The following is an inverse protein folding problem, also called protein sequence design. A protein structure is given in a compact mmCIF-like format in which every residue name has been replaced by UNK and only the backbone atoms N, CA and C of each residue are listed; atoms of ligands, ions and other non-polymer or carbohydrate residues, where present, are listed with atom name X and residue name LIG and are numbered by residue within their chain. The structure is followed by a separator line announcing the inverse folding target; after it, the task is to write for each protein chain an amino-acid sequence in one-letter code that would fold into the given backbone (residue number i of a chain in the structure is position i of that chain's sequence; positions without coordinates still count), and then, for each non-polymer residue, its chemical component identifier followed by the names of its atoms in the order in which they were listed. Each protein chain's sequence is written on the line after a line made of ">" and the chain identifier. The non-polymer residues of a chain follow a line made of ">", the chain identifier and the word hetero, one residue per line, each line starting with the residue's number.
data_IF_792537580859
#
_entry.id   IF_792537580859
#
_cell.length_a   1.000
_cell.length_b   1.000
_cell.length_c   1.000
_cell.angle_alpha   90.00
_cell.angle_beta   90.00
_cell.angle_gamma   90.00
#
_symmetry.space_group_name_H-M   'P 1'
#
loop_
_entity.id
_entity.type
_entity.pdbx_description
1 polymer ?
2 water ?
#
# COMPACT_ATOMS: atom_id res chain seq x y z
N UNK A 3 3.38 10.57 -12.63
CA UNK A 3 3.38 9.08 -12.65
C UNK A 3 2.76 8.46 -11.40
N UNK A 4 3.00 7.16 -11.22
CA UNK A 4 2.47 6.42 -10.07
C UNK A 4 3.43 6.41 -8.88
N UNK A 5 3.02 7.11 -7.84
CA UNK A 5 3.79 7.23 -6.62
C UNK A 5 3.28 6.31 -5.50
N UNK A 6 4.12 5.36 -5.10
CA UNK A 6 3.79 4.41 -4.05
C UNK A 6 4.51 4.72 -2.74
N UNK A 7 3.75 5.06 -1.72
CA UNK A 7 4.28 5.38 -0.40
C UNK A 7 3.86 4.29 0.59
N UNK A 8 4.84 3.56 1.11
CA UNK A 8 4.62 2.50 2.08
C UNK A 8 5.20 2.91 3.43
N UNK A 9 4.36 3.04 4.45
CA UNK A 9 4.84 3.43 5.77
C UNK A 9 4.48 2.39 6.85
N UNK A 10 5.51 1.68 7.32
CA UNK A 10 5.36 0.66 8.34
C UNK A 10 5.91 1.11 9.70
N UNK A 11 5.03 1.18 10.69
CA UNK A 11 5.44 1.58 12.03
C UNK A 11 5.38 0.39 12.98
N UNK A 12 6.33 0.33 13.91
CA UNK A 12 6.39 -0.80 14.82
C UNK A 12 7.36 -0.57 15.97
N UNK A 13 6.90 0.17 16.98
CA UNK A 13 7.70 0.45 18.17
C UNK A 13 9.15 0.83 17.91
N UNK A 14 9.45 2.13 18.00
CA UNK A 14 10.81 2.61 17.80
C UNK A 14 11.45 2.26 16.47
N UNK A 15 10.62 1.86 15.50
CA UNK A 15 11.12 1.50 14.18
C UNK A 15 10.10 1.87 13.12
N UNK A 16 10.40 2.92 12.36
CA UNK A 16 9.52 3.37 11.29
C UNK A 16 10.22 3.21 9.92
N UNK A 17 9.56 2.51 9.00
CA UNK A 17 10.12 2.29 7.67
C UNK A 17 9.26 3.05 6.68
N UNK A 18 9.91 3.79 5.79
CA UNK A 18 9.22 4.58 4.77
C UNK A 18 9.76 4.24 3.35
N UNK A 19 8.99 3.46 2.60
CA UNK A 19 9.37 3.03 1.25
C UNK A 19 8.66 3.88 0.20
N UNK A 20 9.44 4.47 -0.71
CA UNK A 20 8.90 5.30 -1.77
C UNK A 20 9.38 4.74 -3.10
N UNK A 21 8.42 4.43 -3.97
CA UNK A 21 8.72 3.89 -5.30
C UNK A 21 7.98 4.73 -6.33
N UNK A 22 8.41 4.62 -7.57
CA UNK A 22 7.79 5.33 -8.67
C UNK A 22 7.79 4.33 -9.79
N UNK A 23 6.60 3.88 -10.18
CA UNK A 23 6.51 2.91 -11.25
C UNK A 23 5.74 3.45 -12.45
N UNK A 24 5.81 2.69 -13.54
CA UNK A 24 5.12 3.01 -14.78
C UNK A 24 5.01 1.70 -15.54
N UNK A 25 4.02 0.88 -15.20
CA UNK A 25 3.85 -0.40 -15.88
C UNK A 25 2.62 -1.16 -15.40
N UNK A 26 2.35 -1.07 -14.11
CA UNK A 26 1.25 -1.81 -13.49
C UNK A 26 1.71 -3.27 -13.56
N UNK A 27 2.83 -3.46 -14.26
CA UNK A 27 3.46 -4.76 -14.41
C UNK A 27 4.61 -4.75 -13.41
N UNK A 28 5.42 -3.69 -13.45
CA UNK A 28 6.53 -3.57 -12.50
C UNK A 28 5.91 -3.13 -11.18
N UNK A 29 4.59 -3.00 -11.18
CA UNK A 29 3.82 -2.63 -9.99
C UNK A 29 3.62 -3.94 -9.25
N UNK A 30 3.35 -4.99 -10.01
CA UNK A 30 3.15 -6.31 -9.44
C UNK A 30 4.47 -6.71 -8.77
N UNK A 31 5.56 -6.13 -9.26
CA UNK A 31 6.89 -6.41 -8.72
C UNK A 31 7.05 -5.73 -7.37
N UNK A 32 6.61 -4.48 -7.31
CA UNK A 32 6.67 -3.69 -6.09
C UNK A 32 5.69 -4.29 -5.10
N UNK A 33 4.50 -4.61 -5.59
CA UNK A 33 3.47 -5.20 -4.76
C UNK A 33 4.00 -6.44 -4.08
N UNK A 34 4.31 -7.46 -4.89
CA UNK A 34 4.84 -8.71 -4.38
C UNK A 34 5.96 -8.43 -3.39
N UNK A 35 6.85 -7.53 -3.77
CA UNK A 35 8.00 -7.16 -2.94
C UNK A 35 7.59 -6.58 -1.58
N UNK A 36 6.57 -5.74 -1.55
CA UNK A 36 6.14 -5.16 -0.29
C UNK A 36 5.50 -6.22 0.60
N UNK A 37 4.79 -7.14 -0.03
CA UNK A 37 4.13 -8.23 0.68
C UNK A 37 5.13 -8.97 1.55
N UNK A 38 6.33 -9.18 1.03
CA UNK A 38 7.35 -9.88 1.80
C UNK A 38 7.90 -9.03 2.94
N UNK A 39 8.33 -7.80 2.63
CA UNK A 39 8.86 -6.94 3.69
C UNK A 39 7.90 -6.91 4.89
N UNK A 40 6.60 -6.82 4.62
CA UNK A 40 5.62 -6.74 5.70
C UNK A 40 5.35 -8.08 6.38
N UNK A 41 5.36 -9.19 5.63
CA UNK A 41 5.15 -10.50 6.25
C UNK A 41 6.23 -10.60 7.32
N UNK A 42 7.46 -10.38 6.89
CA UNK A 42 8.62 -10.44 7.76
C UNK A 42 8.51 -9.54 8.99
N UNK A 43 8.31 -8.25 8.78
CA UNK A 43 8.22 -7.33 9.91
C UNK A 43 7.01 -7.56 10.81
N UNK A 44 5.92 -8.04 10.22
CA UNK A 44 4.70 -8.29 10.98
C UNK A 44 4.37 -7.14 11.91
N UNK A 45 4.17 -5.95 11.34
CA UNK A 45 3.86 -4.75 12.13
C UNK A 45 2.38 -4.61 12.40
N UNK A 46 2.06 -3.96 13.51
CA UNK A 46 0.67 -3.76 13.88
C UNK A 46 -0.02 -2.88 12.86
N UNK A 47 0.60 -1.75 12.54
CA UNK A 47 0.03 -0.81 11.60
C UNK A 47 0.86 -0.64 10.32
N UNK A 48 0.17 -0.69 9.18
CA UNK A 48 0.79 -0.54 7.86
C UNK A 48 -0.05 0.39 6.96
N UNK A 49 0.60 1.38 6.36
CA UNK A 49 -0.07 2.34 5.50
C UNK A 49 0.54 2.34 4.11
N UNK A 50 -0.33 2.36 3.11
CA UNK A 50 0.12 2.40 1.74
C UNK A 50 -0.76 3.39 0.99
N UNK A 51 -0.13 4.37 0.36
CA UNK A 51 -0.86 5.35 -0.43
C UNK A 51 -0.26 5.39 -1.82
N UNK A 52 -1.14 5.42 -2.81
CA UNK A 52 -0.73 5.43 -4.20
C UNK A 52 -1.37 6.60 -4.90
N UNK A 53 -0.53 7.46 -5.46
CA UNK A 53 -1.01 8.62 -6.18
C UNK A 53 -1.18 8.18 -7.61
N UNK A 54 -2.43 8.08 -8.03
CA UNK A 54 -2.78 7.66 -9.38
C UNK A 54 -3.00 8.88 -10.27
N UNK A 55 -3.24 8.64 -11.55
CA UNK A 55 -3.47 9.71 -12.52
C UNK A 55 -4.92 10.20 -12.45
N UNK A 56 -5.85 9.27 -12.21
CA UNK A 56 -7.27 9.60 -12.11
C UNK A 56 -7.91 8.86 -10.95
N UNK A 57 -8.94 9.47 -10.36
CA UNK A 57 -9.61 8.83 -9.23
C UNK A 57 -10.13 7.43 -9.57
N UNK A 58 -10.57 7.21 -10.80
CA UNK A 58 -11.07 5.88 -11.18
C UNK A 58 -9.92 4.88 -11.17
N UNK A 59 -8.71 5.40 -11.31
CA UNK A 59 -7.52 4.56 -11.28
C UNK A 59 -7.23 4.22 -9.81
N UNK A 60 -7.27 5.25 -8.97
CA UNK A 60 -7.04 5.12 -7.54
C UNK A 60 -7.93 4.03 -6.95
N UNK A 61 -9.11 3.88 -7.55
CA UNK A 61 -10.07 2.88 -7.12
C UNK A 61 -9.58 1.49 -7.47
N UNK A 62 -9.12 1.31 -8.71
CA UNK A 62 -8.62 0.02 -9.12
C UNK A 62 -7.47 -0.38 -8.20
N UNK A 63 -6.68 0.61 -7.78
CA UNK A 63 -5.55 0.36 -6.90
C UNK A 63 -6.00 0.03 -5.49
N UNK A 64 -7.05 0.70 -5.05
CA UNK A 64 -7.58 0.45 -3.72
C UNK A 64 -8.09 -0.98 -3.68
N UNK A 65 -8.68 -1.45 -4.77
CA UNK A 65 -9.17 -2.82 -4.83
C UNK A 65 -7.97 -3.77 -4.71
N UNK A 66 -6.86 -3.42 -5.35
CA UNK A 66 -5.65 -4.23 -5.30
C UNK A 66 -5.08 -4.27 -3.88
N UNK A 67 -4.91 -3.10 -3.30
CA UNK A 67 -4.35 -2.99 -1.97
C UNK A 67 -5.21 -3.66 -0.92
N UNK A 68 -6.51 -3.72 -1.17
CA UNK A 68 -7.38 -4.34 -0.19
C UNK A 68 -7.09 -5.82 -0.10
N UNK A 69 -6.97 -6.48 -1.25
CA UNK A 69 -6.69 -7.90 -1.29
C UNK A 69 -5.31 -8.17 -0.69
N UNK A 70 -4.37 -7.26 -0.93
CA UNK A 70 -3.02 -7.41 -0.37
C UNK A 70 -3.08 -7.45 1.16
N UNK A 71 -3.66 -6.42 1.77
CA UNK A 71 -3.79 -6.32 3.22
C UNK A 71 -4.60 -7.47 3.81
N UNK A 72 -5.67 -7.85 3.11
CA UNK A 72 -6.52 -8.93 3.58
C UNK A 72 -5.73 -10.23 3.63
N UNK A 73 -5.15 -10.61 2.49
CA UNK A 73 -4.37 -11.83 2.42
C UNK A 73 -3.32 -11.81 3.56
N UNK A 74 -2.58 -10.72 3.71
CA UNK A 74 -1.57 -10.66 4.76
C UNK A 74 -2.13 -10.54 6.18
N UNK A 75 -3.42 -10.84 6.37
CA UNK A 75 -3.98 -10.78 7.71
C UNK A 75 -4.38 -9.45 8.29
N UNK A 76 -4.16 -8.35 7.58
CA UNK A 76 -4.61 -7.07 8.11
C UNK A 76 -6.10 -7.07 7.79
N UNK A 77 -6.93 -6.95 8.83
CA UNK A 77 -8.37 -7.02 8.62
C UNK A 77 -9.26 -5.83 8.99
N UNK A 78 -8.71 -4.78 9.57
CA UNK A 78 -9.52 -3.59 9.86
C UNK A 78 -8.87 -2.49 9.02
N UNK A 79 -9.37 -2.32 7.80
CA UNK A 79 -8.80 -1.38 6.85
C UNK A 79 -9.53 -0.08 6.59
N UNK A 80 -8.75 1.00 6.50
CA UNK A 80 -9.28 2.33 6.20
C UNK A 80 -8.83 2.66 4.79
N UNK A 81 -9.78 3.04 3.95
CA UNK A 81 -9.50 3.42 2.59
C UNK A 81 -9.91 4.88 2.52
N UNK A 82 -8.97 5.74 2.16
CA UNK A 82 -9.24 7.16 2.06
C UNK A 82 -8.78 7.69 0.72
N UNK A 83 -9.66 8.40 0.03
CA UNK A 83 -9.27 8.97 -1.24
C UNK A 83 -9.09 10.46 -1.00
N UNK A 84 -8.01 11.00 -1.54
CA UNK A 84 -7.72 12.42 -1.43
C UNK A 84 -7.33 12.84 -2.84
N UNK A 85 -8.32 13.25 -3.61
CA UNK A 85 -8.04 13.64 -4.98
C UNK A 85 -7.70 12.40 -5.77
N UNK A 86 -6.45 12.30 -6.22
CA UNK A 86 -6.02 11.14 -7.00
C UNK A 86 -5.14 10.22 -6.19
N UNK A 87 -5.02 10.54 -4.91
CA UNK A 87 -4.23 9.74 -3.98
C UNK A 87 -5.11 8.84 -3.13
N UNK A 88 -4.86 7.54 -3.17
CA UNK A 88 -5.62 6.62 -2.33
C UNK A 88 -4.72 6.15 -1.18
N UNK A 89 -5.27 6.16 0.02
CA UNK A 89 -4.52 5.73 1.19
C UNK A 89 -5.21 4.60 1.93
N UNK A 90 -4.67 3.40 1.77
CA UNK A 90 -5.19 2.22 2.43
C UNK A 90 -4.29 1.94 3.64
N UNK A 91 -4.87 2.03 4.83
CA UNK A 91 -4.13 1.76 6.05
C UNK A 91 -4.79 0.57 6.75
N UNK A 92 -3.99 -0.42 7.08
CA UNK A 92 -4.53 -1.57 7.77
C UNK A 92 -3.85 -1.88 9.09
N UNK A 93 -4.57 -2.61 9.94
CA UNK A 93 -4.06 -3.04 11.23
C UNK A 93 -4.18 -4.56 11.29
N UNK A 94 -3.17 -5.20 11.87
CA UNK A 94 -3.10 -6.65 11.97
C UNK A 94 -4.20 -7.27 12.83
#
# INVERSE_FOLDING_TARGET
>A
XGDIQVQVNIDDNGKNFDYTYTVTTESELQKVLNELMDYIKKQGAKRVRISITARTKKEAEKFAAILIKVFAELGYNDINVTFDGDTVTVEGQLEGGSLEHHHHHH
#
